data_IF_634778806540
#
_entry.id   IF_634778806540
#
_cell.length_a   1.000
_cell.length_b   1.000
_cell.length_c   1.000
_cell.angle_alpha   90.00
_cell.angle_beta   90.00
_cell.angle_gamma   90.00
#
_symmetry.space_group_name_H-M   'P 1'
#
loop_
_entity.id
_entity.type
_entity.pdbx_description
1 polymer ?
#
# COMPACT_ATOMS: atom_id res chain seq x y z
N UNK A 1 -10.59 11.24 -16.87
CA UNK A 1 -10.81 10.85 -15.09
C UNK A 1 -9.76 11.13 -14.34
N UNK A 2 -8.89 12.01 -14.43
CA UNK A 2 -7.67 12.31 -14.02
C UNK A 2 -7.86 13.50 -12.94
N UNK A 3 -7.08 13.29 -11.67
CA UNK A 3 -6.47 14.15 -10.74
C UNK A 3 -8.01 14.40 -10.12
N UNK A 4 -9.00 13.32 -9.55
CA UNK A 4 -10.12 13.96 -9.13
C UNK A 4 -10.38 12.97 -8.08
N UNK A 5 -11.47 14.01 -7.17
CA UNK A 5 -11.36 13.13 -5.48
C UNK A 5 -12.84 12.60 -5.29
N UNK A 6 -13.78 11.59 -5.05
CA UNK A 6 -14.65 11.57 -5.12
C UNK A 6 -15.08 10.65 -3.53
N UNK A 7 -16.16 11.38 -3.21
CA UNK A 7 -16.89 11.22 -2.10
C UNK A 7 -18.12 10.07 -2.42
N UNK A 8 -17.97 8.55 -2.48
CA UNK A 8 -19.18 7.80 -2.57
C UNK A 8 -18.59 6.77 -2.23
N UNK A 9 -19.56 5.25 -2.37
CA UNK A 9 -19.02 3.87 -2.81
C UNK A 9 -18.05 3.55 -3.77
N UNK A 10 -16.85 3.05 -3.15
CA UNK A 10 -15.67 2.72 -3.97
C UNK A 10 -15.96 1.82 -4.98
N UNK A 11 -17.09 0.55 -4.58
CA UNK A 11 -17.90 -0.34 -5.89
C UNK A 11 -18.57 0.11 -6.91
N UNK A 12 -19.47 1.81 -6.71
CA UNK A 12 -20.06 2.64 -7.54
C UNK A 12 -18.92 3.24 -8.71
N UNK A 13 -18.24 4.00 -7.63
CA UNK A 13 -17.00 4.31 -8.48
C UNK A 13 -16.57 3.77 -10.03
N UNK A 14 -16.25 2.42 -9.46
CA UNK A 14 -15.34 1.50 -9.78
C UNK A 14 -16.27 0.56 -11.32
N UNK A 15 -17.38 0.44 -11.12
CA UNK A 15 -18.44 0.10 -12.15
C UNK A 15 -18.46 1.62 -12.91
N UNK A 16 -18.11 3.10 -12.45
CA UNK A 16 -18.04 4.02 -13.81
C UNK A 16 -16.54 4.13 -14.80
N UNK A 17 -15.70 3.67 -13.64
CA UNK A 17 -14.41 3.49 -14.65
C UNK A 17 -13.94 2.59 -15.61
N UNK A 18 -13.39 3.14 -17.31
CA UNK A 18 -12.98 2.45 -17.92
C UNK A 18 -12.67 1.04 -17.99
N UNK A 19 -12.93 -0.60 -18.70
CA UNK A 19 -11.92 -1.32 -18.84
C UNK A 19 -10.31 -0.81 -18.88
N UNK A 20 -9.50 -1.98 -18.47
CA UNK A 20 -8.23 -1.44 -18.53
C UNK A 20 -7.41 0.30 -18.62
N UNK A 21 -7.91 0.86 -18.06
CA UNK A 21 -7.52 2.53 -17.88
C UNK A 21 -6.87 2.69 -16.45
N UNK A 22 -6.22 1.93 -14.92
CA UNK A 22 -6.05 2.04 -14.46
C UNK A 22 -4.58 1.07 -14.16
N UNK A 23 -3.14 2.04 -14.14
CA UNK A 23 -1.99 1.35 -14.11
C UNK A 23 -1.39 0.81 -12.27
N UNK A 24 -2.04 1.74 -11.86
CA UNK A 24 -1.94 1.09 -10.23
C UNK A 24 -3.26 1.53 -9.01
N UNK A 25 -3.53 0.19 -8.56
CA UNK A 25 -4.51 0.23 -7.38
C UNK A 25 -3.84 0.12 -5.91
N UNK A 26 -3.89 0.77 -4.88
CA UNK A 26 -3.42 0.87 -3.82
C UNK A 26 -4.70 1.50 -2.74
N UNK A 27 -5.03 -0.01 -1.85
CA UNK A 27 -5.68 0.58 -1.13
C UNK A 27 -5.71 0.27 0.49
N UNK A 28 -5.43 0.83 1.61
CA UNK A 28 -5.54 1.08 3.12
C UNK A 28 -6.63 0.32 3.44
N UNK A 29 -7.58 -1.14 3.48
CA UNK A 29 -9.03 -1.78 3.53
C UNK A 29 -9.49 -1.70 4.62
N UNK A 30 -10.65 -2.08 4.55
CA UNK A 30 -11.09 -1.71 5.99
C UNK A 30 -10.62 -3.57 6.64
N UNK A 31 -10.17 -3.70 7.92
CA UNK A 31 -9.12 -4.56 8.51
C UNK A 31 -10.23 -5.58 8.99
N UNK A 32 -12.03 -5.39 9.15
CA UNK A 32 -12.43 -6.57 9.61
C UNK A 32 -12.48 -6.61 11.35
N UNK A 33 -12.18 -5.40 11.76
CA UNK A 33 -11.74 -5.56 13.14
C UNK A 33 -13.11 -5.38 14.72
N UNK A 34 -14.55 -5.25 13.53
CA UNK A 34 -15.66 -4.62 14.51
C UNK A 34 -15.73 -3.65 15.04
N UNK A 35 -14.52 -2.62 14.70
CA UNK A 35 -14.53 -1.11 15.47
C UNK A 35 -15.04 0.14 15.28
N UNK A 36 -15.44 0.54 15.92
CA UNK A 36 -15.93 2.11 15.18
C UNK A 36 -14.97 3.08 15.79
N UNK A 37 -14.31 3.97 14.13
CA UNK A 37 -12.95 4.63 14.19
C UNK A 37 -13.83 6.03 14.74
N UNK A 38 -12.97 7.00 15.09
CA UNK A 38 -13.94 8.58 14.53
C UNK A 38 -14.35 8.95 13.33
N UNK A 39 -13.27 8.01 12.32
CA UNK A 39 -13.71 8.53 11.20
C UNK A 39 -14.42 8.03 9.88
N UNK A 40 -14.34 5.99 10.46
CA UNK A 40 -15.44 5.20 10.14
C UNK A 40 -15.52 3.94 10.77
N UNK A 41 -16.43 3.28 10.38
CA UNK A 41 -16.74 2.12 10.66
C UNK A 41 -15.97 1.26 9.97
N UNK A 42 -15.65 -0.36 10.94
CA UNK A 42 -14.97 -0.84 10.22
C UNK A 42 -15.75 -2.37 9.84
N UNK A 43 -15.55 -3.09 9.22
CA UNK A 43 -16.14 -4.28 8.87
C UNK A 43 -16.37 -5.36 10.37
N UNK A 44 -17.23 -6.08 10.59
CA UNK A 44 -17.38 -7.24 11.45
C UNK A 44 -16.13 -7.98 11.30
N UNK A 45 -15.36 -8.83 11.94
CA UNK A 45 -14.32 -10.09 11.47
C UNK A 45 -15.82 -11.28 11.48
N UNK A 46 -16.68 -11.04 10.18
CA UNK A 46 -17.20 -11.85 9.93
C UNK A 46 -16.97 -13.04 8.31
N UNK A 47 -16.55 -14.00 8.08
CA UNK A 47 -15.89 -14.73 6.80
C UNK A 47 -17.03 -14.00 5.71
N UNK A 48 -18.44 -14.50 6.03
CA UNK A 48 -19.33 -14.03 4.87
C UNK A 48 -19.62 -12.30 4.15
N UNK A 49 -19.41 -11.73 5.45
CA UNK A 49 -19.39 -10.14 5.42
C UNK A 49 -17.88 -9.50 4.96
N UNK A 50 -16.91 -10.86 4.82
CA UNK A 50 -15.54 -10.25 4.16
C UNK A 50 -15.65 -10.71 2.77
N UNK A 51 -15.89 -11.18 2.52
CA UNK A 51 -16.64 -12.16 1.18
C UNK A 51 -17.67 -11.35 0.31
N UNK A 52 -18.51 -11.13 0.73
CA UNK A 52 -19.52 -9.92 0.21
C UNK A 52 -19.11 -8.96 -0.04
N UNK A 53 -18.09 -7.94 0.89
CA UNK A 53 -17.90 -6.96 0.30
C UNK A 53 -16.48 -7.06 -0.80
N UNK A 54 -15.98 -7.54 -0.81
CA UNK A 54 -14.46 -7.68 -1.27
C UNK A 54 -14.91 -8.23 -2.50
N UNK A 55 -15.30 -9.30 -2.66
CA UNK A 55 -15.24 -10.23 -3.75
C UNK A 55 -16.19 -9.44 -5.10
N UNK A 56 -17.23 -8.59 -5.31
CA UNK A 56 -17.61 -7.47 -6.32
C UNK A 56 -16.33 -6.31 -6.36
N UNK A 57 -15.83 -5.90 -5.41
CA UNK A 57 -14.93 -4.36 -5.77
C UNK A 57 -13.31 -5.53 -5.91
N UNK A 58 -13.09 -6.62 -5.64
CA UNK A 58 -11.62 -6.97 -6.56
C UNK A 58 -12.10 -7.48 -7.50
N UNK A 59 -13.31 -8.10 -8.47
CA UNK A 59 -13.59 -8.28 -9.57
C UNK A 59 -13.51 -7.37 -10.24
N UNK A 60 -14.05 -5.77 -10.11
CA UNK A 60 -14.42 -4.70 -10.79
C UNK A 60 -12.69 -4.07 -10.73
N UNK A 61 -11.56 -4.24 -9.67
CA UNK A 61 -10.31 -3.86 -9.49
C UNK A 61 -9.68 -4.54 -10.64
N UNK A 62 -9.95 -6.09 -10.90
CA UNK A 62 -9.23 -6.63 -11.96
C UNK A 62 -9.36 -6.12 -13.44
N UNK A 63 -10.95 -6.25 -13.49
CA UNK A 63 -11.51 -5.22 -14.88
C UNK A 63 -10.94 -3.72 -15.07
N UNK A 64 -10.65 -2.84 -14.15
CA UNK A 64 -10.39 -1.89 -14.57
C UNK A 64 -8.67 -1.85 -14.68
N UNK A 65 -7.69 -2.47 -14.24
CA UNK A 65 -6.71 -2.32 -14.35
C UNK A 65 -6.13 -2.67 -15.78
N UNK A 66 -5.11 -2.31 -15.86
CA UNK A 66 -4.38 -2.18 -17.51
C UNK A 66 -3.34 -3.79 -17.62
N UNK A 67 -2.90 -4.63 -18.39
CA UNK A 67 -2.46 -5.44 -18.24
C UNK A 67 -0.93 -5.66 -18.02
N UNK A 68 -0.64 -4.22 -17.76
CA UNK A 68 0.32 -4.43 -16.94
C UNK A 68 0.24 -3.99 -15.58
N UNK A 69 -0.95 -3.75 -14.90
CA UNK A 69 -1.31 -2.80 -14.02
C UNK A 69 -1.19 -3.65 -12.65
N UNK A 70 -0.91 -3.39 -11.57
CA UNK A 70 -1.24 -4.26 -10.13
C UNK A 70 -2.18 -3.28 -9.32
N UNK A 71 -2.29 -4.49 -8.48
CA UNK A 71 -3.01 -4.26 -7.56
C UNK A 71 -2.54 -4.71 -6.13
N UNK A 72 -2.56 -3.54 -4.70
CA UNK A 72 -1.93 -3.98 -3.59
C UNK A 72 -2.55 -3.43 -2.81
N UNK A 73 -3.27 -4.20 -2.19
CA UNK A 73 -4.21 -3.97 -0.90
C UNK A 73 -3.82 -4.04 0.11
N UNK A 74 -3.84 -3.40 1.33
CA UNK A 74 -2.99 -3.30 2.69
C UNK A 74 -4.08 -4.14 3.68
N UNK A 75 -3.50 -4.81 4.67
CA UNK A 75 -4.74 -5.34 5.57
C UNK A 75 -3.50 -5.59 6.99
N UNK A 76 -4.49 -6.21 7.89
CA UNK A 76 -3.48 -6.76 9.04
C UNK A 76 -3.80 -8.71 8.93
N UNK A 77 -3.62 -9.13 9.63
CA UNK A 77 -3.42 -10.51 9.92
C UNK A 77 -4.91 -11.32 9.71
N UNK A 78 -5.82 -10.22 10.37
CA UNK A 78 -7.23 -11.09 10.69
C UNK A 78 -7.77 -11.35 9.11
N UNK A 79 -7.66 -10.61 7.93
CA UNK A 79 -8.19 -11.21 7.03
C UNK A 79 -7.35 -11.33 5.53
N UNK A 80 -6.25 -10.72 5.72
CA UNK A 80 -5.08 -11.32 4.81
C UNK A 80 -5.18 -12.92 4.55
N UNK A 81 -5.77 -13.69 5.11
CA UNK A 81 -5.80 -14.58 4.02
C UNK A 81 -6.99 -15.39 3.39
N UNK A 82 -7.85 -14.58 3.42
CA UNK A 82 -9.60 -14.37 2.97
C UNK A 82 -9.09 -13.64 1.99
N UNK A 83 -8.59 -12.31 2.10
CA UNK A 83 -8.20 -11.40 0.69
C UNK A 83 -7.39 -12.21 -0.52
N UNK A 84 -6.64 -12.99 0.16
CA UNK A 84 -5.10 -13.94 -0.72
C UNK A 84 -5.98 -14.80 -1.75
N UNK A 85 -6.71 -15.71 -0.90
CA UNK A 85 -7.69 -16.49 -1.52
C UNK A 85 -9.26 -15.83 -2.44
N UNK A 86 -9.86 -14.99 -1.86
CA UNK A 86 -10.59 -14.30 -3.26
C UNK A 86 -9.65 -13.93 -4.09
N UNK A 87 -8.24 -12.42 -4.08
CA UNK A 87 -7.96 -12.55 -4.80
C UNK A 87 -7.16 -13.24 -6.23
N UNK A 88 -6.97 -14.43 -5.57
CA UNK A 88 -6.18 -15.65 -6.48
C UNK A 88 -7.40 -15.99 -7.00
N UNK A 89 -8.89 -15.97 -6.97
CA UNK A 89 -10.16 -16.20 -7.90
C UNK A 89 -9.98 -15.40 -9.00
N UNK A 90 -9.66 -14.40 -9.36
CA UNK A 90 -9.91 -13.07 -10.13
C UNK A 90 -8.76 -13.02 -10.98
N UNK A 91 -7.46 -12.76 -9.78
CA UNK A 91 -6.15 -12.81 -10.55
C UNK A 91 -5.22 -13.80 -11.03
N UNK A 92 -5.81 -14.87 -10.35
CA UNK A 92 -5.06 -16.30 -10.53
C UNK A 92 -3.50 -16.19 -9.33
N UNK A 93 -3.66 -17.80 -8.93
CA UNK A 93 -2.26 -17.49 -7.38
C UNK A 93 -0.87 -17.46 -8.26
N UNK A 94 -0.40 -17.67 -9.70
CA UNK A 94 0.65 -17.36 -10.58
C UNK A 94 0.89 -15.85 -10.62
N UNK A 95 0.17 -15.32 -10.67
CA UNK A 95 0.12 -13.36 -10.37
C UNK A 95 -0.03 -12.92 -8.97
N UNK A 96 0.20 -13.56 -8.06
CA UNK A 96 0.88 -12.86 -6.91
C UNK A 96 2.28 -12.94 -6.77
N UNK A 97 2.29 -11.54 -7.18
CA UNK A 97 4.14 -11.31 -7.23
C UNK A 97 4.69 -10.96 -6.00
N UNK A 98 4.04 -10.57 -4.80
CA UNK A 98 4.89 -10.14 -3.37
C UNK A 98 3.38 -10.20 -2.29
N UNK A 99 4.14 -10.57 -1.12
CA UNK A 99 3.73 -10.56 0.01
C UNK A 99 4.19 -9.62 0.93
N UNK A 100 4.21 -8.28 1.05
CA UNK A 100 5.15 -7.26 2.05
C UNK A 100 4.68 -7.16 2.87
N UNK A 101 5.12 -7.44 3.92
CA UNK A 101 5.20 -7.23 5.48
C UNK A 101 5.97 -5.71 5.97
N UNK A 102 5.20 -4.96 6.25
CA UNK A 102 5.57 -3.66 6.46
C UNK A 102 5.82 -3.61 8.34
N UNK A 103 6.76 -3.50 8.88
CA UNK A 103 6.63 -3.39 9.84
C UNK A 103 6.98 -2.37 10.75
N UNK A 104 6.86 -1.86 11.71
CA UNK A 104 6.82 -0.72 12.68
C UNK A 104 7.12 -1.29 14.06
N UNK A 105 7.42 -0.14 14.69
CA UNK A 105 7.11 0.39 16.70
C UNK A 105 6.02 0.42 16.92
N UNK A 106 5.41 0.07 17.56
CA UNK A 106 4.33 0.65 18.12
C UNK A 106 3.86 0.45 19.78
N UNK A 107 3.67 0.62 20.89
CA UNK A 107 3.57 0.67 22.11
C UNK A 107 2.78 -0.09 22.26
N UNK A 108 2.61 -0.80 23.26
CA UNK A 108 2.03 -2.08 24.04
C UNK A 108 2.88 -3.39 24.01
N UNK A 109 2.21 -3.97 24.73
CA UNK A 109 3.01 -5.60 24.32
C UNK A 109 1.97 -6.63 25.05
N UNK A 110 1.15 -7.29 24.55
CA UNK A 110 0.68 -8.72 25.50
C UNK A 110 0.82 -9.85 26.05
N UNK A 111 0.62 -9.85 27.12
CA UNK A 111 1.11 -11.14 27.93
C UNK A 111 0.48 -12.09 27.30
N UNK A 112 0.00 -12.54 26.82
CA UNK A 112 -0.71 -13.71 26.19
C UNK A 112 -0.20 -14.00 24.89
N UNK A 113 0.19 -12.68 23.47
CA UNK A 113 0.45 -12.61 22.50
C UNK A 113 1.11 -12.37 22.01
N UNK A 114 2.61 -12.66 21.11
CA UNK A 114 3.27 -11.56 20.20
C UNK A 114 2.72 -10.47 19.50
N UNK A 115 3.12 -9.50 20.38
CA UNK A 115 3.20 -8.11 19.55
C UNK A 115 3.01 -8.14 18.06
N UNK A 116 1.45 -7.33 17.75
CA UNK A 116 1.24 -6.91 16.26
C UNK A 116 1.18 -5.98 15.94
N UNK A 117 2.61 -6.13 15.06
CA UNK A 117 3.56 -4.68 14.81
C UNK A 117 3.75 -4.66 13.44
N UNK A 118 3.01 -5.40 12.28
CA UNK A 118 3.23 -4.91 11.08
C UNK A 118 1.69 -4.86 10.54
N UNK A 119 1.66 -4.40 9.06
CA UNK A 119 0.62 -4.64 8.41
C UNK A 119 1.33 -5.43 7.32
N UNK A 120 0.17 -6.12 6.93
CA UNK A 120 0.76 -7.03 5.56
C UNK A 120 0.10 -6.41 3.83
N UNK A 121 0.92 -6.14 2.71
CA UNK A 121 0.63 -5.87 1.51
C UNK A 121 0.53 -6.92 0.59
N UNK A 122 -0.73 -7.59 0.23
CA UNK A 122 -1.20 -8.37 -0.90
C UNK A 122 -0.88 -7.90 -2.02
N UNK A 123 -0.25 -7.92 -3.30
CA UNK A 123 0.78 -7.62 -4.53
C UNK A 123 0.38 -8.82 -5.40
N UNK A 124 -0.76 -8.14 -6.46
CA UNK A 124 -1.25 -8.90 -7.56
C UNK A 124 -0.54 -7.82 -8.67
N UNK A 125 -0.35 -8.58 -9.43
CA UNK A 125 -0.21 -8.16 -11.20
C UNK A 125 -1.50 -8.47 -11.84
N UNK A 126 -1.90 -7.29 -12.94
CA UNK A 126 -2.81 -8.47 -13.68
C UNK A 126 -2.22 -9.56 -14.91
N UNK A 127 -1.27 -9.40 -15.19
CA UNK A 127 -0.14 -10.20 -15.99
C UNK A 127 0.95 -9.88 -15.53
N UNK A 128 1.58 -10.94 -14.46
CA UNK A 128 3.17 -11.02 -14.00
C UNK A 128 3.81 -10.76 -14.96
N UNK A 129 3.90 -10.98 -16.25
CA UNK A 129 5.05 -10.45 -17.60
C UNK A 129 4.76 -9.87 -17.74
N UNK A 130 3.95 -8.59 -17.75
CA UNK A 130 4.02 -7.33 -18.04
C UNK A 130 4.00 -6.62 -17.05
N UNK A 131 3.69 -6.70 -16.30
CA UNK A 131 3.81 -5.56 -14.69
C UNK A 131 4.58 -4.89 -14.66
N UNK A 132 4.34 -3.83 -14.57
CA UNK A 132 5.28 -2.75 -14.20
C UNK A 132 5.99 -2.48 -12.98
N UNK A 133 7.61 -3.01 -12.98
CA UNK A 133 7.74 -3.25 -11.41
C UNK A 133 9.37 -2.44 -11.94
N UNK A 134 9.51 -1.45 -10.99
CA UNK A 134 10.88 -0.68 -10.74
C UNK A 134 11.31 -0.86 -10.11
N UNK A 135 12.58 -2.14 -9.97
CA UNK A 135 13.33 -2.54 -8.57
C UNK A 135 14.31 -1.65 -7.86
N UNK A 136 14.11 -1.17 -6.62
CA UNK A 136 14.64 -0.36 -5.75
C UNK A 136 15.68 -0.97 -4.63
N UNK A 137 16.90 -0.19 -4.35
CA UNK A 137 17.72 -1.14 -3.82
C UNK A 137 17.99 -0.73 -2.20
N UNK A 138 18.35 -1.47 -1.81
CA UNK A 138 18.31 -1.10 -0.09
C UNK A 138 19.73 -1.47 0.54
N UNK A 139 20.79 -0.95 1.17
CA UNK A 139 21.65 -1.33 2.28
C UNK A 139 21.03 -2.13 2.50
N UNK A 140 22.39 -3.13 2.54
CA UNK A 140 22.89 -4.43 3.13
C UNK A 140 24.13 -4.92 3.88
N UNK A 141 24.07 -4.51 5.07
CA UNK A 141 25.45 -4.59 6.10
C UNK A 141 25.99 -5.68 6.07
N UNK A 142 26.90 -5.60 5.48
CA UNK A 142 28.25 -6.76 5.76
C UNK A 142 28.20 -7.76 6.96
N UNK A 143 28.84 -8.60 7.06
CA UNK A 143 29.01 -9.82 8.14
C UNK A 143 29.94 -8.78 8.79
N UNK A 144 29.87 -8.87 10.33
CA UNK A 144 30.54 -8.06 11.46
C UNK A 144 30.83 -6.74 10.44
N UNK A 145 30.33 -6.03 9.52
CA UNK A 145 30.41 -4.88 9.02
C UNK A 145 31.45 -4.58 8.87
N UNK A 146 32.17 -5.72 8.28
CA UNK A 146 33.72 -6.13 7.70
C UNK A 146 33.86 -5.97 6.02
N UNK A 147 34.85 -5.34 5.24
CA UNK A 147 35.01 -5.70 3.86
C UNK A 147 34.40 -7.08 3.68
N UNK A 148 33.70 -7.86 2.37
CA UNK A 148 33.61 -9.08 1.89
C UNK A 148 34.83 -9.21 0.64
N UNK A 149 35.03 -8.07 0.02
CA UNK A 149 36.13 -7.97 -0.85
C UNK A 149 35.94 -9.38 -2.34
N UNK A 150 34.71 -9.30 -2.13
CA UNK A 150 34.33 -10.23 -3.29
C UNK A 150 34.52 -9.37 -5.02
N UNK A 151 35.38 -10.12 -5.42
CA UNK A 151 35.03 -10.26 -6.77
C UNK A 151 33.89 -9.20 -7.68
N UNK A 152 33.79 -7.82 -8.35
CA UNK A 152 32.56 -8.11 -8.73
C UNK A 152 31.27 -7.48 -7.81
N UNK A 153 31.63 -7.59 -6.66
CA UNK A 153 30.66 -6.68 -5.76
C UNK A 153 31.13 -5.33 -5.20
N UNK A 154 30.33 -4.56 -5.40
CA UNK A 154 30.64 -3.34 -5.08
C UNK A 154 30.39 -2.51 -3.55
N UNK A 155 31.15 -2.45 -2.81
CA UNK A 155 30.90 -1.96 -1.25
C UNK A 155 31.51 -0.70 -1.48
N UNK A 156 30.67 -0.27 -0.13
CA UNK A 156 30.23 0.95 0.54
C UNK A 156 30.39 1.18 1.73
N UNK A 157 30.97 2.03 2.60
CA UNK A 157 31.23 2.22 4.00
C UNK A 157 30.36 3.45 4.24
N UNK A 158 29.52 3.27 5.68
CA UNK A 158 28.43 4.52 6.01
C UNK A 158 29.65 5.56 6.72
N UNK A 159 28.72 6.41 7.65
CA UNK A 159 29.48 7.63 8.09
C UNK A 159 30.06 7.26 9.21
N UNK A 160 29.67 5.89 9.82
CA UNK A 160 30.57 5.13 10.97
C UNK A 160 31.32 4.17 10.54
N UNK A 161 31.96 4.16 9.20
CA UNK A 161 32.71 3.05 8.48
C UNK A 161 32.26 1.61 8.78
N UNK A 162 30.85 1.58 8.87
CA UNK A 162 30.24 -0.08 8.53
C UNK A 162 30.21 -0.05 6.95
N UNK A 163 30.73 -1.28 6.37
CA UNK A 163 30.54 -1.89 5.03
C UNK A 163 29.24 -2.25 4.83
N UNK A 164 28.68 -2.01 3.76
CA UNK A 164 27.43 -2.29 3.08
C UNK A 164 27.72 -2.67 1.25
N UNK A 165 26.70 -3.38 1.10
CA UNK A 165 26.49 -3.64 -0.23
C UNK A 165 25.35 -2.92 -0.75
N UNK A 166 24.71 -3.01 -1.70
CA UNK A 166 23.73 -2.48 -2.27
C UNK A 166 22.81 -3.47 -2.97
N UNK A 167 21.89 -4.24 -2.28
CA UNK A 167 20.85 -4.75 -2.63
C UNK A 167 19.46 -4.67 -3.34
N UNK A 168 18.56 -5.77 -4.14
CA UNK A 168 17.34 -5.81 -3.99
C UNK A 168 16.64 -5.43 -2.81
N UNK A 169 16.01 -4.46 -2.93
CA UNK A 169 15.02 -3.98 -1.77
C UNK A 169 14.01 -5.91 -1.81
N UNK A 170 14.36 -6.05 -0.19
CA UNK A 170 13.09 -7.10 0.60
C UNK A 170 12.06 -6.99 0.77
N UNK A 171 10.83 -7.98 0.96
CA UNK A 171 9.52 -8.23 1.23
C UNK A 171 9.05 -7.15 2.38
N UNK A 172 10.29 -7.55 3.14
CA UNK A 172 10.43 -7.30 4.59
C UNK A 172 10.82 -5.69 4.90
N UNK A 173 9.58 -4.64 4.96
CA UNK A 173 10.54 -3.29 5.32
C UNK A 173 9.82 -2.93 7.03
N UNK A 174 10.64 -2.37 7.51
CA UNK A 174 11.60 -2.32 9.05
C UNK A 174 11.75 -0.25 8.93
N UNK A 175 12.30 -0.49 7.82
CA UNK A 175 12.76 1.05 7.70
C UNK A 175 11.85 2.45 7.56
N UNK A 176 10.51 2.45 7.68
CA UNK A 176 10.10 3.30 8.03
C UNK A 176 8.93 2.88 8.86
N UNK A 177 8.76 4.09 9.53
CA UNK A 177 7.98 4.07 11.08
C UNK A 177 6.41 4.46 10.46
N UNK A 178 5.57 4.40 11.69
CA UNK A 178 3.84 4.66 11.67
C UNK A 178 4.33 6.49 11.79
N UNK A 179 3.55 6.69 11.67
CA UNK A 179 3.20 8.61 11.80
C UNK A 179 2.86 8.49 13.08
N UNK A 180 4.02 9.33 13.90
CA UNK A 180 3.65 9.63 14.65
C UNK A 180 2.98 10.91 15.78
N UNK A 181 2.58 10.93 16.57
CA UNK A 181 1.46 11.86 17.83
C UNK A 181 2.54 13.46 17.27
N UNK A 182 3.41 13.37 16.95
CA UNK A 182 3.90 14.73 16.95
C UNK A 182 5.21 15.62 15.71
N UNK A 183 4.37 14.48 14.33
CA UNK A 183 5.11 14.10 13.18
C UNK A 183 4.54 15.30 12.31
N UNK A 184 5.20 15.64 11.75
CA UNK A 184 4.60 17.38 10.92
C UNK A 184 3.41 16.98 9.88
N UNK A 185 4.23 15.80 9.22
CA UNK A 185 3.11 14.87 7.99
C UNK A 185 1.73 14.65 8.45
N UNK A 186 1.08 15.10 10.00
CA UNK A 186 -0.17 14.47 10.67
C UNK A 186 -0.86 15.21 10.65
N UNK A 187 -2.12 14.83 10.34
CA UNK A 187 -3.30 15.32 9.87
C UNK A 187 -4.38 14.53 10.75
N UNK A 188 -5.58 15.43 11.10
CA UNK A 188 -6.61 15.35 11.69
C UNK A 188 -7.52 14.27 10.81
N UNK A 189 -6.83 12.83 10.69
CA UNK A 189 -7.48 11.65 10.81
C UNK A 189 -7.03 10.37 11.05
N UNK A 190 -7.70 9.38 11.59
CA UNK A 190 -7.57 8.08 11.99
C UNK A 190 -6.80 7.64 11.54
N UNK A 191 -5.68 6.92 11.33
CA UNK A 191 -5.21 5.50 10.71
C UNK A 191 -4.54 6.13 9.82
N UNK A 192 -3.87 7.49 9.86
CA UNK A 192 -2.86 7.73 8.70
C UNK A 192 -1.20 6.85 8.56
N UNK A 193 -1.55 6.62 7.21
CA UNK A 193 0.08 6.07 6.99
C UNK A 193 1.04 7.25 6.46
N UNK A 194 2.42 6.52 6.74
CA UNK A 194 3.32 7.81 6.19
C UNK A 194 3.56 7.69 4.60
N UNK A 195 3.66 9.07 4.36
CA UNK A 195 4.11 9.60 3.05
C UNK A 195 5.09 8.54 2.66
N UNK A 196 6.23 8.47 3.27
CA UNK A 196 7.42 7.16 2.87
C UNK A 196 6.62 5.86 2.40
N UNK A 197 6.38 5.64 2.81
CA UNK A 197 5.39 3.81 2.29
C UNK A 197 4.53 4.37 1.01
N UNK A 198 4.18 4.99 1.13
CA UNK A 198 3.23 5.67 -0.07
C UNK A 198 4.00 5.97 -1.15
N UNK A 199 4.86 6.71 -1.10
CA UNK A 199 6.18 6.79 -2.06
C UNK A 199 6.69 5.66 -2.76
N UNK A 200 7.17 5.08 -1.64
CA UNK A 200 7.89 3.74 -1.86
C UNK A 200 6.75 2.55 -2.79
N UNK A 201 5.70 2.68 -2.67
CA UNK A 201 4.48 1.69 -3.44
C UNK A 201 4.35 2.08 -4.54
N UNK A 202 3.99 3.59 -4.67
CA UNK A 202 4.15 4.29 -6.36
C UNK A 202 5.58 4.18 -7.28
N UNK A 203 6.63 4.45 -6.93
CA UNK A 203 7.64 4.30 -7.29
C UNK A 203 8.08 2.92 -7.96
N UNK A 204 7.85 1.74 -6.78
CA UNK A 204 7.65 0.47 -6.95
C UNK A 204 6.69 0.12 -8.43
N UNK A 205 5.59 0.47 -8.36
CA UNK A 205 4.64 -0.07 -9.47
C UNK A 205 3.93 0.59 -10.04
N UNK A 206 5.05 1.80 -10.54
CA UNK A 206 3.94 2.65 -11.15
C UNK A 206 5.08 3.81 -11.70
N UNK A 207 5.08 4.65 -13.10
CA UNK A 207 5.88 5.36 -13.47
C UNK A 207 5.39 6.91 -13.57
N UNK A 208 5.82 7.52 -14.32
CA UNK A 208 5.48 9.20 -14.30
C UNK A 208 4.55 9.10 -15.19
N UNK A 209 3.51 9.76 -14.93
CA UNK A 209 2.56 10.32 -15.85
C UNK A 209 1.14 9.12 -15.77
N UNK A 210 1.51 7.95 -15.19
CA UNK A 210 0.45 7.00 -15.14
C UNK A 210 -0.63 7.19 -14.20
N UNK A 211 -1.69 6.59 -14.40
CA UNK A 211 -2.82 6.87 -13.66
C UNK A 211 -2.72 5.75 -12.15
N UNK A 212 -2.93 6.63 -11.04
CA UNK A 212 -2.85 5.67 -9.82
C UNK A 212 -4.20 5.79 -8.90
N UNK A 213 -4.78 4.69 -8.21
CA UNK A 213 -5.92 4.93 -7.69
C UNK A 213 -5.61 4.24 -6.24
N UNK A 214 -6.35 4.98 -5.57
CA UNK A 214 -6.58 4.81 -4.26
C UNK A 214 -8.49 4.69 -3.91
N UNK A 215 -8.82 3.57 -3.26
CA UNK A 215 -10.10 3.37 -3.10
C UNK A 215 -11.03 3.62 -1.74
N UNK A 216 -9.89 3.44 -0.69
CA UNK A 216 -10.23 3.70 1.07
C UNK A 216 -9.01 5.31 1.34
N UNK A 217 -9.26 6.18 0.70
CA UNK A 217 -7.83 6.99 0.45
C UNK A 217 -7.87 7.77 1.97
N UNK A 218 -8.64 7.82 2.83
CA UNK A 218 -8.89 8.32 4.17
C UNK A 218 -7.99 9.55 4.29
N UNK A 219 -7.02 9.87 5.05
CA UNK A 219 -6.16 10.88 4.89
C UNK A 219 -5.46 11.26 3.82
N UNK A 220 -5.45 10.11 2.74
CA UNK A 220 -4.96 10.82 1.57
C UNK A 220 -3.59 10.61 0.93
N UNK A 221 -2.97 10.45 1.87
CA UNK A 221 -1.27 9.92 1.82
C UNK A 221 -0.98 9.38 0.51
N UNK A 222 -1.70 8.72 0.17
CA UNK A 222 -1.31 7.86 -1.53
C UNK A 222 -1.67 8.79 -2.61
N UNK A 223 -2.70 9.88 -2.58
CA UNK A 223 -2.92 10.39 -3.42
C UNK A 223 -2.06 11.98 -3.29
N UNK A 224 -1.47 12.43 -2.41
CA UNK A 224 -0.50 13.48 -1.94
C UNK A 224 1.06 12.84 -2.72
N UNK A 225 1.29 11.66 -2.43
CA UNK A 225 2.65 11.02 -2.78
C UNK A 225 2.21 11.11 -4.34
N UNK A 226 1.45 10.59 -5.14
CA UNK A 226 1.11 10.27 -6.53
C UNK A 226 1.31 11.70 -7.19
N UNK A 227 0.73 12.85 -6.62
CA UNK A 227 1.17 14.20 -7.20
C UNK A 227 2.24 14.87 -6.83
N UNK A 228 2.78 14.44 -5.83
CA UNK A 228 4.61 14.63 -5.59
C UNK A 228 5.30 13.99 -6.62
N UNK A 229 4.89 12.86 -7.14
CA UNK A 229 5.62 11.71 -8.07
C UNK A 229 5.45 11.81 -9.44
N UNK A 230 4.51 12.91 -9.77
CA UNK A 230 3.91 13.16 -10.93
C UNK A 230 3.04 11.69 -11.76
N UNK A 231 2.34 11.25 -10.75
CA UNK A 231 1.44 10.37 -11.02
C UNK A 231 0.12 11.02 -11.48
N UNK A 232 -1.05 10.82 -12.10
CA UNK A 232 -2.40 10.78 -12.59
C UNK A 232 -3.04 10.28 -11.20
N UNK A 233 -3.82 10.40 -10.54
CA UNK A 233 -4.73 9.98 -9.22
C UNK A 233 -6.36 9.75 -9.19
N UNK A 234 -6.64 8.62 -9.39
CA UNK A 234 -8.01 8.75 -8.71
C UNK A 234 -8.35 8.41 -6.87
N UNK A 235 -8.55 9.39 -6.13
CA UNK A 235 -9.13 8.98 -5.23
C UNK A 235 -10.79 8.66 -4.74
N UNK A 236 -11.06 7.98 -3.70
CA UNK A 236 -12.15 7.77 -3.27
C UNK A 236 -12.29 7.56 -1.69
N UNK A 237 -13.12 8.22 -1.52
CA UNK A 237 -13.82 7.66 -0.23
C UNK A 237 -15.30 8.05 0.11
N UNK A 238 -16.16 7.07 1.15
CA UNK A 238 -17.28 7.19 1.84
C UNK A 238 -17.11 8.49 2.55
N UNK A 239 -16.73 8.88 3.96
CA UNK A 239 -16.25 10.02 3.96
C UNK A 239 -15.54 11.31 3.45
N UNK A 240 -16.90 12.33 3.66
CA UNK A 240 -16.83 13.61 2.87
C UNK A 240 -15.16 14.27 3.83
N UNK A 241 -14.96 14.21 5.03
CA UNK A 241 -14.24 14.72 5.78
C UNK A 241 -12.90 14.27 5.27
N UNK A 242 -12.74 12.98 4.87
CA UNK A 242 -11.73 12.57 3.91
C UNK A 242 -11.07 13.02 2.45
N UNK A 243 -12.31 13.48 1.47
CA UNK A 243 -12.27 14.40 0.73
C UNK A 243 -11.75 15.85 0.95
N UNK A 244 -12.28 16.23 2.23
CA UNK A 244 -11.89 17.80 2.73
C UNK A 244 -9.95 18.05 3.08
N UNK A 245 -9.49 16.85 3.89
CA UNK A 245 -8.30 16.60 4.25
C UNK A 245 -7.24 16.67 2.93
N UNK A 246 -7.82 15.78 2.66
CA UNK A 246 -7.07 15.08 1.11
C UNK A 246 -7.14 16.41 0.21
N UNK A 247 -8.00 17.15 -0.20
CA UNK A 247 -7.90 18.34 -1.22
C UNK A 247 -7.31 19.35 0.05
N UNK A 248 -7.23 19.76 1.13
CA UNK A 248 -6.35 20.40 1.39
C UNK A 248 -4.88 20.34 1.22
N UNK A 249 -4.71 19.33 1.50
CA UNK A 249 -3.37 18.51 1.71
C UNK A 249 -2.61 18.66 -0.24
N UNK A 250 -3.32 18.71 -0.51
CA UNK A 250 -2.84 18.90 -2.17
C UNK A 250 -2.76 20.23 -2.84
N UNK A 251 -3.34 21.25 -1.68
CA UNK A 251 -2.81 22.73 -1.96
C UNK A 251 -1.15 23.24 -1.04
N UNK A 252 -1.28 22.42 0.04
CA UNK A 252 0.22 22.46 0.45
C UNK A 252 1.18 21.77 -0.17
#
# INVERSE_FOLDING_TARGET
MYNQLYCMDNLELLKQLEDNSIDLIYSDILYGTSKNFKDYQDLPYDKKVIEDFYIPRIKEIHRVLKSNGTMILQMDFRISHWLRCISDEFFGYKNCTNVIEWCYSSGGASKRNLGRKNDTLIVYAKDVKKQTFNPMKEKSYNRDFAPYRFKGVEEYQDERGLWYTMVNMKQVWTDISMVGRTSSERVDYTTQKPIKLMDRIIQLYSNEGDLVCDLFMGSGGFIVSAKNLNRNYIGCDINPKAIEVTKRRLKE
#
